data_IF_634951821650
#
_entry.id   IF_634951821650
#
_cell.length_a   1.000
_cell.length_b   1.000
_cell.length_c   1.000
_cell.angle_alpha   90.00
_cell.angle_beta   90.00
_cell.angle_gamma   90.00
#
_symmetry.space_group_name_H-M   'P 1'
#
loop_
_entity.id
_entity.type
_entity.pdbx_description
1 polymer ?
#
# COMPACT_ATOMS: atom_id res chain seq x y z
N UNK A 1 49.75 35.11 21.02
CA UNK A 1 50.30 33.65 21.81
C UNK A 1 49.66 32.53 20.90
N UNK A 2 50.20 31.62 20.44
CA UNK A 2 50.74 30.76 20.26
C UNK A 2 50.58 29.89 21.30
N UNK A 3 50.82 28.29 21.36
CA UNK A 3 50.35 27.22 20.28
C UNK A 3 49.88 26.15 21.29
N UNK A 4 49.46 25.37 20.27
CA UNK A 4 49.54 23.71 19.77
C UNK A 4 48.81 22.29 20.51
N UNK A 5 48.54 21.51 19.25
CA UNK A 5 47.63 20.61 19.61
C UNK A 5 48.49 19.22 20.32
N UNK A 6 47.89 18.52 21.30
CA UNK A 6 48.17 16.94 20.58
C UNK A 6 47.55 16.06 20.68
N UNK A 7 47.27 15.02 19.41
CA UNK A 7 46.62 14.19 18.93
C UNK A 7 47.15 12.58 19.52
N UNK A 8 46.89 11.40 20.06
CA UNK A 8 47.77 10.44 20.38
C UNK A 8 46.39 9.21 19.66
N UNK A 9 47.07 8.67 18.73
CA UNK A 9 47.12 7.65 18.20
C UNK A 9 47.44 6.57 19.21
N UNK A 10 46.70 4.98 19.81
CA UNK A 10 47.79 3.77 18.74
C UNK A 10 47.13 2.55 18.76
N UNK A 11 47.04 1.31 18.62
CA UNK A 11 46.76 0.53 18.16
C UNK A 11 47.72 -0.92 18.74
N UNK A 12 47.04 -2.32 18.75
CA UNK A 12 48.25 -3.74 18.40
C UNK A 12 46.72 -4.60 18.86
N UNK A 13 46.49 -5.65 17.85
CA UNK A 13 47.52 -6.94 17.36
C UNK A 13 48.05 -7.50 18.37
N UNK A 14 47.45 -8.49 18.31
CA UNK A 14 48.47 -9.97 18.81
C UNK A 14 47.85 -11.11 18.26
N UNK A 15 47.66 -11.92 17.35
CA UNK A 15 48.65 -13.01 17.10
C UNK A 15 49.05 -14.13 18.04
N UNK A 16 48.46 -14.89 16.78
CA UNK A 16 48.84 -16.67 16.72
C UNK A 16 49.60 -17.14 17.89
N UNK A 17 49.20 -18.61 18.23
CA UNK A 17 50.31 -19.59 18.33
C UNK A 17 49.16 -21.05 18.38
N UNK A 18 49.28 -21.94 17.82
CA UNK A 18 49.93 -23.17 17.10
C UNK A 18 49.86 -24.20 18.02
N UNK A 19 49.72 -25.34 18.18
CA UNK A 19 50.17 -26.91 17.89
C UNK A 19 48.86 -27.66 18.28
N UNK A 20 48.36 -28.96 17.01
CA UNK A 20 49.04 -29.92 16.55
C UNK A 20 49.26 -31.13 17.96
N UNK A 21 48.62 -32.28 18.02
CA UNK A 21 48.27 -33.47 16.48
C UNK A 21 47.29 -34.10 17.21
N UNK A 22 46.55 -35.18 16.22
CA UNK A 22 46.55 -36.67 16.55
C UNK A 22 45.69 -37.46 15.44
N UNK A 23 46.27 -38.09 14.52
CA UNK A 23 45.60 -38.75 13.61
C UNK A 23 44.42 -39.90 13.84
N UNK A 24 43.85 -39.74 12.58
CA UNK A 24 42.81 -41.59 12.76
C UNK A 24 42.11 -41.45 11.29
N UNK A 25 42.72 -42.20 10.30
CA UNK A 25 41.86 -42.23 9.00
C UNK A 25 40.58 -43.27 9.37
N UNK A 26 39.45 -42.70 9.21
CA UNK A 26 38.62 -43.68 8.45
C UNK A 26 37.56 -42.61 7.73
N UNK A 27 37.24 -43.20 5.91
CA UNK A 27 36.00 -43.37 5.37
C UNK A 27 35.40 -41.73 4.86
N UNK A 28 35.69 -40.88 3.77
CA UNK A 28 34.64 -40.22 2.75
C UNK A 28 33.58 -40.74 2.82
N UNK A 29 32.59 -41.18 3.20
CA UNK A 29 31.15 -40.83 2.20
C UNK A 29 30.71 -39.55 1.72
N UNK A 30 30.77 -39.13 0.96
CA UNK A 30 30.79 -38.47 0.13
C UNK A 30 28.89 -38.38 -0.22
N UNK A 31 28.53 -37.86 0.89
CA UNK A 31 27.34 -37.26 0.83
C UNK A 31 26.86 -35.60 0.29
N UNK A 32 26.06 -35.82 -1.30
CA UNK A 32 25.89 -34.67 -1.94
C UNK A 32 24.81 -34.14 -1.55
N UNK A 33 24.39 -32.76 -0.62
CA UNK A 33 23.80 -32.17 -0.14
C UNK A 33 22.88 -31.77 -1.35
N UNK A 34 21.52 -31.84 -1.84
CA UNK A 34 20.58 -31.52 -2.73
C UNK A 34 20.51 -30.14 -2.60
N UNK A 35 20.79 -29.52 -4.07
CA UNK A 35 21.04 -27.86 -3.83
C UNK A 35 19.94 -27.46 -3.42
N UNK A 36 20.18 -26.11 -2.79
CA UNK A 36 19.58 -25.37 -1.46
C UNK A 36 18.39 -24.72 -3.09
N UNK A 37 17.48 -25.03 -2.74
CA UNK A 37 16.02 -24.21 -3.30
C UNK A 37 16.55 -22.79 -3.39
N UNK A 38 16.22 -22.37 -4.28
CA UNK A 38 16.60 -20.59 -4.52
C UNK A 38 15.06 -19.74 -3.74
N UNK A 39 15.75 -19.29 -3.02
CA UNK A 39 14.55 -18.22 -2.47
C UNK A 39 13.94 -17.96 -3.31
N UNK A 40 12.52 -18.16 -3.14
CA UNK A 40 11.47 -17.34 -4.02
C UNK A 40 11.70 -15.77 -4.07
N UNK A 41 12.33 -15.28 -4.73
CA UNK A 41 12.24 -13.51 -4.64
C UNK A 41 10.67 -12.85 -4.68
N UNK A 42 10.96 -12.02 -3.54
CA UNK A 42 8.98 -12.22 -3.31
C UNK A 42 8.65 -11.17 -4.62
N UNK A 43 7.31 -11.78 -4.77
CA UNK A 43 6.75 -11.23 -6.24
C UNK A 43 6.86 -9.95 -6.11
N UNK A 44 6.90 -8.97 -6.92
CA UNK A 44 6.83 -7.80 -6.84
C UNK A 44 5.26 -7.52 -7.25
N UNK A 45 4.56 -7.20 -6.27
CA UNK A 45 3.61 -6.32 -5.79
C UNK A 45 3.14 -5.44 -7.13
N UNK A 46 1.87 -5.47 -8.03
CA UNK A 46 1.53 -4.27 -9.08
C UNK A 46 1.73 -3.39 -8.49
N UNK A 47 2.42 -1.98 -8.75
CA UNK A 47 2.76 -0.77 -8.12
C UNK A 47 1.61 0.06 -8.33
N UNK A 48 0.65 0.42 -7.27
CA UNK A 48 -0.60 0.89 -7.35
C UNK A 48 -0.27 2.10 -8.35
N UNK A 49 -1.17 2.67 -9.02
CA UNK A 49 -1.36 3.88 -10.11
C UNK A 49 -1.30 5.40 -9.13
N UNK A 50 -0.29 5.90 -9.76
CA UNK A 50 -0.01 7.02 -9.48
C UNK A 50 -0.17 8.51 -9.90
N UNK A 51 -0.81 9.83 -9.39
CA UNK A 51 -0.99 10.52 -10.70
C UNK A 51 -0.57 11.95 -10.07
N UNK A 52 -0.90 13.09 -11.13
CA UNK A 52 -0.05 14.67 -10.52
C UNK A 52 -1.09 15.09 -9.51
N UNK A 53 -2.63 14.85 -10.00
CA UNK A 53 -3.35 15.72 -9.27
C UNK A 53 -4.27 14.75 -8.45
N UNK A 54 -4.83 15.22 -7.56
CA UNK A 54 -6.47 14.17 -6.59
C UNK A 54 -6.95 14.33 -7.63
N UNK A 55 -7.03 15.49 -9.00
CA UNK A 55 -8.60 15.23 -9.21
C UNK A 55 -8.22 14.20 -10.51
N UNK A 56 -6.67 13.72 -10.98
CA UNK A 56 -6.77 12.47 -11.76
C UNK A 56 -7.01 11.34 -11.51
N UNK A 57 -6.84 11.51 -10.29
CA UNK A 57 -7.11 10.13 -9.33
C UNK A 57 -8.66 9.71 -8.89
N UNK A 58 -9.10 10.82 -9.06
CA UNK A 58 -10.50 10.88 -8.91
C UNK A 58 -11.39 10.39 -10.14
N UNK A 59 -10.85 11.56 -11.00
CA UNK A 59 -11.81 11.14 -12.43
C UNK A 59 -11.04 9.42 -13.36
N UNK A 60 -10.04 9.10 -12.67
CA UNK A 60 -9.55 7.76 -13.13
C UNK A 60 -10.65 6.79 -12.48
N UNK A 61 -10.73 7.20 -11.32
CA UNK A 61 -11.60 6.18 -10.13
C UNK A 61 -13.14 6.24 -10.97
N UNK A 62 -13.68 7.24 -10.75
CA UNK A 62 -15.18 7.78 -11.70
C UNK A 62 -14.95 7.04 -13.50
N UNK A 63 -14.34 6.98 -13.82
CA UNK A 63 -14.29 6.32 -15.21
C UNK A 63 -13.73 4.76 -15.29
N UNK A 64 -13.07 4.25 -14.62
CA UNK A 64 -12.86 2.57 -14.34
C UNK A 64 -14.16 2.06 -13.53
N UNK A 65 -15.08 2.98 -12.74
CA UNK A 65 -16.54 2.29 -12.04
C UNK A 65 -17.61 2.55 -13.17
N UNK A 66 -17.30 3.69 -13.99
CA UNK A 66 -18.27 3.79 -15.14
C UNK A 66 -18.34 3.24 -16.21
N UNK A 67 -17.16 1.97 -16.67
CA UNK A 67 -16.88 0.89 -17.08
C UNK A 67 -17.01 -0.60 -16.18
N UNK A 68 -17.17 -0.85 -15.58
CA UNK A 68 -17.04 -1.98 -14.47
C UNK A 68 -15.83 -2.63 -14.98
N UNK A 69 -14.71 -1.74 -14.75
CA UNK A 69 -13.39 -2.37 -15.09
C UNK A 69 -12.63 -2.68 -13.60
N UNK A 70 -12.81 -3.85 -13.27
CA UNK A 70 -12.36 -4.37 -11.87
C UNK A 70 -10.85 -4.28 -12.09
N UNK A 71 -10.24 -4.61 -12.93
CA UNK A 71 -9.36 -5.34 -13.12
C UNK A 71 -7.93 -3.44 -12.84
N UNK A 72 -8.48 -2.58 -13.42
CA UNK A 72 -8.36 -1.08 -14.34
C UNK A 72 -8.14 -0.72 -12.68
N UNK A 73 -9.78 -0.73 -11.76
CA UNK A 73 -9.68 -0.47 -10.34
C UNK A 73 -8.86 -0.73 -9.22
N UNK A 74 -8.02 -2.01 -9.27
CA UNK A 74 -7.48 -2.69 -8.56
C UNK A 74 -6.15 -2.29 -8.65
N UNK A 75 -5.88 -1.73 -10.34
CA UNK A 75 -4.17 -1.16 -10.37
C UNK A 75 -4.71 0.60 -9.87
N UNK A 76 -5.68 1.08 -9.43
CA UNK A 76 -5.77 2.56 -9.21
C UNK A 76 -6.04 2.34 -7.69
N UNK A 77 -6.82 1.57 -7.00
CA UNK A 77 -6.69 1.56 -5.69
C UNK A 77 -5.98 0.52 -5.08
N UNK A 78 -4.61 0.18 -5.55
CA UNK A 78 -3.96 -0.89 -5.24
C UNK A 78 -3.90 -2.21 -4.31
N UNK A 79 -2.95 -3.01 -3.73
CA UNK A 79 -3.33 -4.19 -3.45
C UNK A 79 -4.52 -4.75 -2.05
N UNK A 80 -4.82 -4.09 -1.67
CA UNK A 80 -5.23 -3.88 -0.36
C UNK A 80 -7.16 -3.08 -1.52
N UNK A 81 -7.48 -3.60 -2.37
CA UNK A 81 -8.18 -2.74 -2.74
C UNK A 81 -9.32 -3.90 -3.32
N UNK A 82 -9.32 -5.33 -3.49
CA UNK A 82 -9.82 -7.04 -3.66
C UNK A 82 -11.52 -6.79 -3.13
N UNK A 83 -11.47 -6.68 -1.99
CA UNK A 83 -13.19 -6.90 -1.16
C UNK A 83 -13.49 -5.79 -1.37
N UNK A 84 -13.01 -4.06 -1.93
CA UNK A 84 -13.73 -3.48 -2.10
C UNK A 84 -14.18 -2.98 -3.61
N UNK A 85 -13.39 -3.92 -4.33
CA UNK A 85 -13.83 -3.77 -5.71
C UNK A 85 -14.82 -4.88 -6.52
N UNK A 86 -14.54 -6.30 -5.73
CA UNK A 86 -14.77 -7.73 -5.90
C UNK A 86 -15.71 -8.26 -4.33
N UNK A 87 -16.74 -8.48 -5.06
CA UNK A 87 -17.53 -9.77 -3.93
C UNK A 87 -17.82 -10.66 -4.23
N UNK A 88 -18.44 -12.03 -3.89
CA UNK A 88 -18.83 -13.17 -4.63
C UNK A 88 -20.39 -13.10 -5.21
N UNK A 89 -20.67 -11.82 -5.46
CA UNK A 89 -21.84 -11.67 -6.00
C UNK A 89 -21.50 -10.26 -7.19
N UNK A 90 -20.93 -10.58 -8.44
CA UNK A 90 -21.02 -9.93 -9.60
C UNK A 90 -21.69 -8.80 -9.65
N UNK A 91 -23.53 -9.00 -9.92
CA UNK A 91 -24.14 -8.10 -9.79
C UNK A 91 -24.25 -7.12 -9.00
N UNK A 92 -24.63 -7.06 -8.15
CA UNK A 92 -23.92 -5.92 -6.74
C UNK A 92 -23.14 -5.19 -6.92
N UNK A 93 -21.55 -5.88 -7.25
CA UNK A 93 -20.32 -5.57 -7.71
C UNK A 93 -20.37 -4.18 -8.68
N UNK A 94 -21.48 -4.52 -9.78
CA UNK A 94 -21.56 -3.99 -10.74
C UNK A 94 -22.97 -2.96 -10.67
N UNK A 95 -23.64 -3.25 -9.92
CA UNK A 95 -24.47 -2.32 -9.61
C UNK A 95 -23.94 -0.79 -8.44
N UNK A 96 -23.04 -0.91 -7.44
CA UNK A 96 -22.50 -0.44 -6.24
C UNK A 96 -21.76 0.69 -7.52
N UNK A 97 -20.70 -0.13 -8.68
CA UNK A 97 -20.02 0.91 -9.28
C UNK A 97 -20.81 1.52 -10.15
N UNK A 98 -21.60 1.51 -10.67
CA UNK A 98 -22.36 2.09 -11.57
C UNK A 98 -23.23 2.98 -11.07
N UNK A 99 -23.58 3.23 -9.53
CA UNK A 99 -24.54 4.25 -8.43
C UNK A 99 -23.22 5.21 -8.36
N UNK A 100 -22.03 4.38 -8.23
CA UNK A 100 -21.02 5.55 -7.65
C UNK A 100 -20.85 6.24 -9.08
N UNK A 101 -20.88 6.08 -10.26
CA UNK A 101 -20.20 6.55 -11.31
C UNK A 101 -21.46 7.50 -12.05
N UNK A 102 -22.87 6.97 -11.70
CA UNK A 102 -23.62 7.72 -12.22
C UNK A 102 -24.29 9.02 -10.79
N UNK A 103 -23.40 8.95 -9.41
CA UNK A 103 -23.42 10.34 -8.39
C UNK A 103 -22.40 10.57 -8.82
N UNK A 104 -21.24 10.37 -9.28
CA UNK A 104 -20.11 11.37 -9.49
C UNK A 104 -20.29 12.13 -10.91
N UNK A 105 -21.39 11.38 -11.55
CA UNK A 105 -21.66 12.42 -13.00
C UNK A 105 -22.60 13.66 -12.31
N UNK A 106 -23.69 13.34 -11.64
CA UNK A 106 -24.31 14.21 -11.24
C UNK A 106 -23.68 15.29 -10.83
N UNK A 107 -22.27 15.48 -9.99
CA UNK A 107 -21.58 16.32 -9.47
C UNK A 107 -20.53 15.10 -8.79
N UNK A 108 -19.80 15.65 -8.91
CA UNK A 108 -18.09 15.43 -8.20
C UNK A 108 -17.03 16.81 -8.27
N UNK A 109 -16.53 16.78 -6.48
CA UNK A 109 -15.33 17.57 -6.39
C UNK A 109 -14.33 16.96 -5.48
N UNK A 110 -13.10 17.25 -6.27
CA UNK A 110 -11.84 16.78 -5.46
C UNK A 110 -11.65 18.32 -4.35
N UNK A 111 -11.64 17.73 -3.06
CA UNK A 111 -11.12 18.98 -1.49
C UNK A 111 -10.09 18.59 -0.99
N UNK A 112 -9.05 19.10 -1.38
CA UNK A 112 -7.81 19.25 -0.34
C UNK A 112 -7.99 19.24 1.21
N UNK A 113 -7.79 18.02 2.06
CA UNK A 113 -7.77 19.03 3.49
C UNK A 113 -7.00 20.44 3.82
N UNK A 114 -8.01 20.74 4.97
CA UNK A 114 -7.80 22.26 5.35
C UNK A 114 -6.29 21.89 6.24
N UNK A 115 -6.04 21.00 6.85
CA UNK A 115 -5.48 20.43 8.09
C UNK A 115 -4.29 19.70 7.78
N UNK A 116 -4.10 19.37 6.07
CA UNK A 116 -2.92 18.35 6.11
C UNK A 116 -3.51 18.48 3.85
N UNK A 117 -2.55 19.32 3.47
CA UNK A 117 -2.09 19.59 1.97
C UNK A 117 -1.90 18.39 1.42
N UNK A 118 -1.13 17.36 1.88
CA UNK A 118 -1.59 15.64 1.21
C UNK A 118 -2.41 14.80 1.20
N UNK A 119 -3.41 15.57 1.55
CA UNK A 119 -4.49 14.81 1.78
C UNK A 119 -5.99 15.50 0.96
N UNK A 120 -6.36 14.66 0.48
CA UNK A 120 -7.84 15.43 -0.67
C UNK A 120 -8.83 14.16 -0.62
N UNK A 121 -10.04 14.19 -0.65
CA UNK A 121 -11.15 13.39 -0.28
C UNK A 121 -12.01 13.91 -1.70
N UNK A 122 -12.43 12.97 -2.48
CA UNK A 122 -13.53 13.22 -3.35
C UNK A 122 -14.65 13.20 -2.77
N UNK A 123 -15.71 14.39 -3.33
CA UNK A 123 -16.76 14.46 -3.20
C UNK A 123 -17.80 14.17 -4.13
N UNK A 124 -18.65 13.07 -4.32
CA UNK A 124 -20.06 12.62 -5.22
C UNK A 124 -21.05 12.82 -4.90
N UNK A 125 -21.89 13.36 -6.17
CA UNK A 125 -23.54 13.52 -5.90
C UNK A 125 -23.55 14.78 -5.33
N UNK A 126 -24.97 15.29 -5.72
CA UNK A 126 -25.66 16.81 -4.84
C UNK A 126 -25.51 16.91 -3.69
N UNK A 127 -25.91 15.94 -2.68
CA UNK A 127 -25.46 15.98 -1.61
C UNK A 127 -23.78 15.89 -1.34
N UNK A 128 -23.11 16.22 -1.88
CA UNK A 128 -21.54 16.22 -1.46
C UNK A 128 -21.06 15.12 -0.60
N UNK A 129 -21.78 14.15 -0.96
CA UNK A 129 -21.34 12.74 0.02
C UNK A 129 -19.77 12.32 -0.23
N UNK A 130 -18.81 12.64 0.93
CA UNK A 130 -17.63 12.17 0.70
C UNK A 130 -17.28 10.60 0.28
N UNK A 131 -16.20 10.50 -0.15
CA UNK A 131 -15.68 9.15 -0.50
C UNK A 131 -15.21 8.73 0.53
N UNK A 132 -15.49 7.61 1.33
CA UNK A 132 -14.23 7.21 2.39
C UNK A 132 -12.89 7.12 2.26
N UNK A 133 -12.73 6.69 1.32
CA UNK A 133 -11.14 6.22 0.89
C UNK A 133 -10.48 7.89 0.54
N UNK A 134 -9.56 8.47 1.12
CA UNK A 134 -8.71 9.05 0.57
C UNK A 134 -7.58 9.04 -0.68
N UNK A 135 -7.44 10.43 -1.20
CA UNK A 135 -6.47 10.40 -2.02
C UNK A 135 -5.34 10.90 -1.05
N UNK A 136 -3.88 10.48 -1.06
CA UNK A 136 -2.81 11.24 -0.24
C UNK A 136 -1.93 11.34 -1.33
N UNK A 137 -0.80 12.23 -1.16
CA UNK A 137 -0.12 12.45 -1.70
C UNK A 137 1.69 12.15 -0.62
N UNK A 138 2.26 10.86 -2.22
CA UNK A 138 3.35 10.44 -1.36
C UNK A 138 4.36 10.63 -2.10
N UNK A 139 5.68 11.51 -1.94
CA UNK A 139 6.83 11.46 -3.09
C UNK A 139 6.54 12.28 -3.76
N UNK A 140 5.19 13.43 -3.38
CA UNK A 140 4.97 14.02 -4.82
C UNK A 140 3.42 13.77 -5.87
N UNK A 141 3.59 12.73 -5.64
CA UNK A 141 2.49 11.73 -6.49
C UNK A 141 1.03 11.64 -5.48
N UNK A 142 -0.06 11.61 -6.12
CA UNK A 142 -1.26 11.44 -5.72
C UNK A 142 -1.87 9.61 -5.68
N UNK A 143 -2.02 9.00 -5.07
CA UNK A 143 -2.73 7.70 -4.99
C UNK A 143 -4.08 7.40 -3.39
N UNK A 144 -4.75 6.48 -4.06
CA UNK A 144 -5.99 6.57 -2.86
C UNK A 144 -5.22 5.58 -1.82
N UNK A 145 -5.58 6.17 -0.43
CA UNK A 145 -5.44 5.43 0.63
C UNK A 145 -6.03 4.06 0.94
N UNK A 146 -6.13 3.51 0.50
CA UNK A 146 -7.12 2.27 0.81
C UNK A 146 -7.25 1.54 1.78
N UNK A 147 -6.08 1.49 2.74
CA UNK A 147 -5.78 1.15 3.78
C UNK A 147 -6.89 1.82 4.83
N UNK A 148 -6.60 3.06 4.81
CA UNK A 148 -7.55 4.14 5.59
C UNK A 148 -9.13 3.65 5.14
N UNK A 149 -9.52 3.79 3.74
CA UNK A 149 -10.46 3.67 3.41
C UNK A 149 -11.55 2.82 3.41
N UNK A 150 -10.43 1.42 3.81
CA UNK A 150 -11.58 0.36 4.41
C UNK A 150 -11.63 0.24 6.10
N UNK A 151 -10.99 0.88 6.42
CA UNK A 151 -11.17 0.94 8.25
C UNK A 151 -12.32 2.00 8.43
N UNK A 152 -12.72 3.35 7.27
CA UNK A 152 -13.59 4.20 7.41
C UNK A 152 -15.11 3.76 6.90
N UNK A 153 -15.16 2.51 5.57
CA UNK A 153 -15.83 1.65 5.40
C UNK A 153 -16.84 0.88 6.11
N UNK A 154 -16.33 0.18 7.13
CA UNK A 154 -16.58 -0.63 8.06
C UNK A 154 -16.80 0.51 9.06
N UNK A 155 -16.18 1.49 9.62
CA UNK A 155 -16.86 2.60 11.02
C UNK A 155 -18.59 2.50 10.28
N UNK A 156 -18.40 3.23 8.73
CA UNK A 156 -19.79 3.78 8.45
C UNK A 156 -20.83 2.49 8.78
N UNK A 157 -20.27 1.47 7.98
CA UNK A 157 -21.28 0.12 8.34
C UNK A 157 -22.03 -0.08 9.44
N UNK A 158 -21.03 0.18 10.22
CA UNK A 158 -20.96 -0.05 11.82
C UNK A 158 -22.43 0.94 12.09
N UNK A 159 -21.61 1.61 12.26
CA UNK A 159 -22.89 3.64 12.37
C UNK A 159 -24.01 3.10 12.13
N UNK A 160 -24.54 2.68 10.37
CA UNK A 160 -25.46 2.72 10.01
C UNK A 160 -26.30 1.71 10.72
N UNK A 161 -25.64 0.07 11.39
CA UNK A 161 -26.53 -1.04 12.05
C UNK A 161 -26.62 -0.67 13.13
N UNK A 162 -25.98 0.64 13.86
CA UNK A 162 -25.97 0.71 15.04
C UNK A 162 -27.42 1.84 15.39
N UNK A 163 -27.81 2.82 14.03
CA UNK A 163 -28.78 3.54 13.82
C UNK A 163 -30.47 2.55 13.93
N UNK A 164 -29.98 1.45 12.89
CA UNK A 164 -30.98 0.64 12.72
C UNK A 164 -31.77 -0.31 13.90
N UNK A 165 -30.79 -0.08 14.98
CA UNK A 165 -31.12 -0.80 16.46
C UNK A 165 -31.83 -0.32 17.75
N UNK A 166 -31.89 0.49 17.25
CA UNK A 166 -32.07 1.54 17.91
C UNK A 166 -33.94 2.37 17.98
N UNK A 167 -34.20 1.76 16.80
CA UNK A 167 -35.94 2.23 16.71
C UNK A 167 -36.99 0.74 17.24
#
# INVERSE_FOLDING_TARGET
>A
MKSKANIMTSPKFFVIACAIVISCLLGIPSHAAPPSKPDAAPASQPAQKQFDTPKQAADALVQVASNFDVAAAKEILGPDSEDIVSSEDPVQDKNRAAQFAAKAKERSSTQIDKKDPNRAILLVGNDDFPLPIPIVKRKGKWSFDTKVGREEILNRRIGANELNAIE
#
